data_IF_450328005733
#
_entry.id   IF_450328005733
#
_cell.length_a   1.000
_cell.length_b   1.000
_cell.length_c   1.000
_cell.angle_alpha   90.00
_cell.angle_beta   90.00
_cell.angle_gamma   90.00
#
_symmetry.space_group_name_H-M   'P 1'
#
loop_
_entity.id
_entity.type
_entity.pdbx_description
1 polymer ?
#
# COMPACT_ATOMS: atom_id res chain seq x y z
N UNK A 1 -5.71 -19.39 -2.67
CA UNK A 1 -4.86 -18.60 -3.14
C UNK A 1 -5.13 -17.47 -2.30
N UNK A 2 -4.92 -16.30 -1.36
CA UNK A 2 -5.22 -15.48 -0.91
C UNK A 2 -5.67 -14.17 -1.50
N UNK A 3 -6.39 -13.64 -1.39
CA UNK A 3 -6.82 -12.10 -2.29
C UNK A 3 -7.41 -11.24 -1.81
N UNK A 4 -6.79 -9.99 -1.76
CA UNK A 4 -7.64 -9.14 -0.94
C UNK A 4 -7.33 -7.81 -2.04
N UNK A 5 -8.36 -6.77 -1.38
CA UNK A 5 -8.61 -5.58 -2.53
C UNK A 5 -7.73 -4.19 -1.83
N UNK A 6 -7.34 -3.71 -3.00
CA UNK A 6 -6.68 -2.28 -2.47
C UNK A 6 -7.30 -1.28 -2.90
N UNK A 7 -7.72 -0.11 -2.47
CA UNK A 7 -8.59 1.09 -2.76
C UNK A 7 -6.85 2.52 -2.36
N UNK A 8 -7.25 3.37 -3.22
CA UNK A 8 -6.79 4.22 -2.84
C UNK A 8 -7.79 5.34 -2.28
N UNK A 9 -9.28 5.36 -2.14
CA UNK A 9 -10.14 5.84 -1.61
C UNK A 9 -10.32 7.70 -2.63
N UNK A 10 -10.53 7.34 -4.03
CA UNK A 10 -10.60 8.52 -4.23
C UNK A 10 -11.59 9.19 -4.81
N UNK A 11 -12.07 10.64 -4.81
CA UNK A 11 -13.71 11.13 -5.57
C UNK A 11 -13.98 10.41 -6.93
N UNK A 12 -15.20 10.57 -7.32
CA UNK A 12 -15.65 10.36 -8.36
C UNK A 12 -15.34 11.74 -9.24
N UNK A 13 -14.87 11.07 -10.26
CA UNK A 13 -14.51 12.44 -11.34
C UNK A 13 -15.20 11.98 -12.95
N UNK A 14 -16.13 13.29 -13.16
CA UNK A 14 -16.70 13.26 -14.38
C UNK A 14 -15.66 13.72 -15.93
N UNK A 15 -14.90 14.42 -15.40
CA UNK A 15 -13.60 14.34 -16.21
C UNK A 15 -12.31 13.71 -15.91
N UNK A 16 -12.36 12.29 -15.42
CA UNK A 16 -11.30 11.48 -15.21
C UNK A 16 -11.39 10.95 -17.37
N UNK A 17 -9.96 11.22 -17.35
CA UNK A 17 -9.78 10.24 -18.61
C UNK A 17 -8.48 11.12 -19.42
N UNK A 18 -8.22 10.86 -20.77
CA UNK A 18 -6.82 11.74 -21.27
C UNK A 18 -6.67 12.95 -21.33
N UNK A 19 -5.48 13.50 -21.18
CA UNK A 19 -4.85 14.66 -21.26
C UNK A 19 -3.52 15.43 -20.37
N UNK A 20 -3.45 16.75 -20.08
CA UNK A 20 -2.20 16.63 -19.52
C UNK A 20 -2.05 16.31 -18.02
N UNK A 21 -1.11 16.31 -17.42
CA UNK A 21 -0.50 15.86 -16.30
C UNK A 21 -1.04 16.48 -15.41
N UNK A 22 -2.12 15.89 -13.88
CA UNK A 22 -3.08 16.74 -13.17
C UNK A 22 -3.19 17.74 -12.96
N UNK A 23 -4.62 18.41 -12.75
CA UNK A 23 -4.31 19.85 -12.39
C UNK A 23 -4.31 19.84 -11.43
N UNK A 24 -3.34 20.80 -11.04
CA UNK A 24 -3.54 21.27 -9.37
C UNK A 24 -4.52 22.21 -9.00
N UNK A 25 -5.67 22.45 -10.12
CA UNK A 25 -6.59 23.69 -10.03
C UNK A 25 -7.82 23.22 -9.62
N UNK A 26 -7.66 21.39 -10.06
CA UNK A 26 -9.12 20.72 -9.66
C UNK A 26 -9.41 21.33 -7.77
N UNK A 27 -10.30 21.09 -7.71
CA UNK A 27 -10.71 21.05 -6.10
C UNK A 27 -12.13 20.20 -5.93
N UNK A 28 -11.96 19.25 -5.29
CA UNK A 28 -12.74 18.49 -4.79
C UNK A 28 -13.55 18.96 -3.47
N UNK A 29 -14.50 19.48 -3.48
CA UNK A 29 -15.51 19.68 -2.01
C UNK A 29 -14.99 18.53 -0.74
N UNK A 30 -15.43 18.90 0.50
CA UNK A 30 -15.42 18.89 1.83
C UNK A 30 -16.80 17.27 1.74
N UNK A 31 -17.73 17.65 0.97
CA UNK A 31 -18.89 16.68 0.88
C UNK A 31 -18.18 15.30 -0.07
N UNK A 32 -17.56 15.82 -1.14
CA UNK A 32 -17.33 14.95 -2.17
C UNK A 32 -15.98 13.63 -1.29
N UNK A 33 -15.15 14.82 -0.80
CA UNK A 33 -14.67 13.87 -0.28
C UNK A 33 -14.73 12.71 1.17
N UNK A 34 -16.01 13.42 1.74
CA UNK A 34 -16.68 12.48 2.89
C UNK A 34 -17.20 11.62 2.68
N UNK A 35 -18.35 11.91 1.45
CA UNK A 35 -18.52 10.55 1.18
C UNK A 35 -18.04 9.58 0.25
N UNK A 36 -16.54 10.24 -0.73
CA UNK A 36 -15.35 8.83 -0.95
C UNK A 36 -15.12 7.92 0.00
N UNK A 37 -14.86 8.72 1.39
CA UNK A 37 -14.18 7.89 2.92
C UNK A 37 -15.36 6.78 3.30
N UNK A 38 -16.91 7.72 2.96
CA UNK A 38 -18.13 6.35 3.70
C UNK A 38 -17.76 5.66 2.68
N UNK A 39 -17.83 5.61 1.46
CA UNK A 39 -17.38 4.66 0.23
C UNK A 39 -16.74 3.63 0.83
N UNK A 40 -15.42 4.00 0.77
CA UNK A 40 -14.29 3.13 1.32
C UNK A 40 -14.51 1.94 2.70
N UNK A 41 -14.87 2.51 3.33
CA UNK A 41 -15.58 1.72 4.54
C UNK A 41 -17.15 1.00 3.80
N UNK A 42 -17.72 1.03 3.03
CA UNK A 42 -18.90 0.35 2.61
C UNK A 42 -18.53 -0.75 1.95
N UNK A 43 -17.01 -0.13 0.81
CA UNK A 43 -16.69 -1.22 0.28
C UNK A 43 -15.64 -2.67 0.94
N UNK A 44 -15.05 -1.77 2.17
CA UNK A 44 -14.67 -3.15 3.21
C UNK A 44 -15.55 -4.17 3.52
N UNK A 45 -16.60 -3.93 3.79
CA UNK A 45 -18.06 -4.45 4.18
C UNK A 45 -18.62 -5.21 2.95
N UNK A 46 -18.81 -5.25 1.80
CA UNK A 46 -19.07 -5.78 0.66
C UNK A 46 -17.28 -6.78 0.45
N UNK A 47 -16.03 -6.18 0.69
CA UNK A 47 -15.33 -7.49 0.42
C UNK A 47 -15.45 -8.52 1.47
N UNK A 48 -15.73 -8.25 2.90
CA UNK A 48 -15.62 -9.10 3.47
C UNK A 48 -17.19 -10.40 3.50
N UNK A 49 -18.60 -9.72 2.98
CA UNK A 49 -19.47 -10.15 2.84
C UNK A 49 -18.86 -11.10 1.87
N UNK A 50 -18.06 -11.00 0.72
CA UNK A 50 -17.96 -11.77 -0.72
C UNK A 50 -16.42 -12.50 -0.22
N UNK A 51 -16.17 -12.92 0.73
CA UNK A 51 -15.11 -13.52 0.79
C UNK A 51 -13.19 -13.07 1.09
N UNK A 52 -13.31 -11.95 0.30
CA UNK A 52 -12.01 -11.57 0.49
C UNK A 52 -10.99 -11.27 1.43
N UNK A 53 -10.02 -11.77 1.49
CA UNK A 53 -9.04 -12.07 2.83
C UNK A 53 -8.67 -10.98 3.72
N UNK A 54 -8.62 -10.03 2.62
CA UNK A 54 -7.84 -8.74 3.44
C UNK A 54 -8.38 -7.25 2.20
N UNK A 55 -8.62 -6.51 3.34
CA UNK A 55 -8.64 -4.97 2.72
C UNK A 55 -7.40 -4.01 3.40
N UNK A 56 -6.77 -3.03 2.23
CA UNK A 56 -5.73 -2.54 1.73
C UNK A 56 -6.32 -0.77 1.95
N UNK A 57 -5.97 -0.29 2.75
CA UNK A 57 -6.16 1.46 2.81
C UNK A 57 -4.36 2.14 2.19
N UNK A 58 -4.84 2.85 1.65
CA UNK A 58 -3.83 4.04 1.36
C UNK A 58 -3.91 5.40 2.63
N UNK A 59 -2.24 5.85 2.59
CA UNK A 59 -2.68 6.95 3.58
C UNK A 59 -2.01 8.20 2.98
N UNK A 60 -2.60 9.38 2.70
CA UNK A 60 -2.36 10.31 2.04
C UNK A 60 -3.25 11.61 2.38
N UNK A 61 -2.41 12.66 2.40
CA UNK A 61 -2.86 14.06 2.88
C UNK A 61 -2.70 14.97 1.79
N UNK A 62 -3.80 15.90 2.25
CA UNK A 62 -3.93 17.42 1.28
C UNK A 62 -3.87 17.01 -0.18
N UNK A 63 -4.08 16.23 -0.40
CA UNK A 63 -4.92 15.81 -1.93
C UNK A 63 -6.34 16.55 -2.98
N UNK A 64 -6.39 17.63 -2.73
CA UNK A 64 -7.43 18.19 -2.69
C UNK A 64 -8.21 18.39 -4.07
N UNK A 65 -7.62 17.54 -5.06
CA UNK A 65 -7.45 17.11 -6.34
C UNK A 65 -8.77 16.28 -6.19
N UNK A 66 -8.77 15.28 -5.30
CA UNK A 66 -9.34 13.84 -4.82
C UNK A 66 -8.73 12.98 -5.00
N UNK A 67 -8.02 12.50 -5.95
CA UNK A 67 -7.26 11.32 -5.88
C UNK A 67 -7.46 9.97 -4.65
N UNK A 68 -6.99 10.70 -3.88
CA UNK A 68 -6.69 9.67 -2.50
C UNK A 68 -7.55 10.99 -1.28
N UNK A 69 -8.20 10.48 -0.24
CA UNK A 69 -9.04 11.59 0.48
C UNK A 69 -8.95 10.63 1.81
N UNK A 70 -8.05 9.51 2.56
CA UNK A 70 -7.85 8.76 3.26
C UNK A 70 -6.62 9.49 4.47
N UNK A 71 -6.52 10.30 5.31
CA UNK A 71 -5.64 10.66 5.56
C UNK A 71 -5.20 9.88 6.87
N UNK A 72 -6.13 8.91 7.59
CA UNK A 72 -5.63 8.19 8.69
C UNK A 72 -6.44 6.89 8.60
N UNK A 73 -5.60 5.71 8.20
CA UNK A 73 -6.02 4.69 7.60
C UNK A 73 -6.30 3.72 8.84
N UNK A 74 -5.63 4.12 10.00
CA UNK A 74 -6.06 2.91 11.32
C UNK A 74 -7.25 3.75 11.90
N UNK A 75 -7.98 4.72 11.67
CA UNK A 75 -9.06 5.15 12.46
C UNK A 75 -10.25 4.69 11.56
N UNK A 76 -10.05 5.09 10.19
CA UNK A 76 -11.20 3.94 9.33
C UNK A 76 -10.65 2.54 9.35
N UNK A 77 -9.81 1.64 9.38
CA UNK A 77 -10.01 0.51 9.99
C UNK A 77 -10.46 0.10 11.42
N UNK A 78 -10.69 0.95 12.29
CA UNK A 78 -11.47 0.56 13.40
C UNK A 78 -12.99 0.47 13.24
N UNK A 79 -12.95 1.20 12.24
CA UNK A 79 -14.42 1.90 11.89
C UNK A 79 -15.09 0.45 11.26
N UNK A 80 -14.30 0.23 10.46
CA UNK A 80 -14.57 -1.28 9.48
C UNK A 80 -14.22 -2.81 10.39
N UNK A 81 -13.57 -2.73 11.14
CA UNK A 81 -13.29 -3.51 12.19
C UNK A 81 -14.32 -3.81 12.90
N UNK A 82 -14.95 -2.72 13.18
CA UNK A 82 -16.55 -3.06 13.77
C UNK A 82 -17.52 -3.38 13.22
N UNK A 83 -17.12 -3.08 11.43
CA UNK A 83 -18.63 -3.57 10.68
C UNK A 83 -18.27 -4.93 10.05
N UNK A 84 -17.27 -5.45 10.46
CA UNK A 84 -16.49 -6.77 9.32
C UNK A 84 -16.52 -8.05 10.76
N UNK A 85 -15.97 -8.97 9.85
CA UNK A 85 -16.15 -10.17 11.13
C UNK A 85 -14.52 -11.28 10.54
N UNK A 86 -14.23 -11.09 9.25
CA UNK A 86 -13.06 -12.05 8.73
C UNK A 86 -11.98 -11.55 8.44
N UNK A 87 -12.11 -10.04 7.58
CA UNK A 87 -11.13 -9.44 6.63
C UNK A 87 -10.16 -9.01 7.15
N UNK A 88 -9.12 -9.14 7.02
CA UNK A 88 -8.16 -8.67 7.74
C UNK A 88 -8.03 -7.21 7.37
N UNK A 89 -7.37 -6.23 7.93
CA UNK A 89 -7.44 -4.78 7.68
C UNK A 89 -5.83 -4.46 7.37
N UNK A 90 -5.52 -4.12 6.19
CA UNK A 90 -4.09 -3.80 5.83
C UNK A 90 -3.74 -1.91 5.74
N UNK A 91 -2.90 -1.65 5.94
CA UNK A 91 -2.57 -0.26 5.30
C UNK A 91 -1.56 -0.04 4.39
N UNK A 92 -1.52 0.41 3.23
CA UNK A 92 -0.82 0.56 2.34
C UNK A 92 -0.11 1.51 1.64
N UNK A 93 0.03 2.45 2.89
CA UNK A 93 0.92 2.11 3.93
C UNK A 93 0.74 3.57 4.85
N UNK A 94 0.65 2.91 6.36
CA UNK A 94 1.43 4.42 7.42
C UNK A 94 2.58 4.98 6.55
N UNK A 95 2.66 6.08 6.87
CA UNK A 95 3.60 6.88 6.42
C UNK A 95 4.18 7.06 7.52
N UNK A 96 5.32 5.94 8.02
CA UNK A 96 5.92 6.23 9.18
C UNK A 96 6.76 7.26 9.90
N UNK A 97 7.24 8.25 8.79
CA UNK A 97 8.22 9.24 9.03
C UNK A 97 7.25 10.29 9.16
N UNK A 98 5.79 10.23 9.19
CA UNK A 98 4.49 11.62 9.59
C UNK A 98 4.58 11.46 11.16
N UNK A 99 4.54 10.34 11.68
CA UNK A 99 4.14 10.11 13.22
C UNK A 99 5.25 9.81 13.82
N UNK A 100 4.27 10.01 14.98
CA UNK A 100 5.18 10.34 16.12
C UNK A 100 5.28 8.24 16.49
N UNK A 101 6.19 7.55 16.22
CA UNK A 101 6.43 6.30 16.61
C UNK A 101 5.61 5.27 17.57
N UNK A 102 5.38 5.73 18.75
CA UNK A 102 5.16 5.51 19.80
C UNK A 102 3.33 5.85 19.45
N UNK A 103 2.96 6.86 19.21
CA UNK A 103 1.65 7.19 18.77
C UNK A 103 0.73 6.13 17.38
N UNK A 104 1.66 5.85 16.57
CA UNK A 104 1.35 4.82 15.92
C UNK A 104 1.31 3.82 16.17
N UNK A 105 1.81 2.95 17.26
CA UNK A 105 2.16 2.18 18.04
C UNK A 105 1.08 1.69 18.89
N UNK A 106 0.50 2.78 19.51
CA UNK A 106 -0.68 2.93 19.81
C UNK A 106 -2.02 2.71 19.27
N UNK A 107 -2.25 3.67 18.48
CA UNK A 107 -3.00 3.51 17.70
C UNK A 107 -3.26 2.22 16.65
N UNK A 108 -1.98 1.55 16.08
CA UNK A 108 -1.98 0.26 15.60
C UNK A 108 -2.50 -0.72 16.47
N UNK A 109 -2.28 -0.31 18.09
CA UNK A 109 -2.29 -2.05 18.93
C UNK A 109 -3.34 -1.71 19.74
N UNK A 110 -4.36 -0.88 19.20
CA UNK A 110 -5.35 -0.44 19.43
C UNK A 110 -6.26 -1.51 18.23
N UNK A 111 -6.77 -0.68 17.23
CA UNK A 111 -7.24 -1.36 15.84
C UNK A 111 -6.91 -2.59 16.04
N UNK A 112 -5.96 -3.42 16.26
CA UNK A 112 -5.61 -5.04 15.78
C UNK A 112 -6.07 -5.66 17.01
N UNK A 113 -6.26 -5.14 18.26
CA UNK A 113 -7.20 -5.67 19.21
C UNK A 113 -8.45 -5.72 19.23
N UNK A 114 -9.39 -4.16 18.78
CA UNK A 114 -10.64 -4.01 18.19
C UNK A 114 -10.96 -5.07 17.10
N UNK A 115 -10.28 -5.46 16.55
CA UNK A 115 -10.41 -5.66 15.54
C UNK A 115 -10.22 -7.48 15.66
N UNK A 116 -9.98 -7.84 16.97
CA UNK A 116 -10.02 -9.41 16.91
C UNK A 116 -8.54 -10.21 16.55
N UNK A 117 -7.19 -9.26 16.41
CA UNK A 117 -5.46 -9.53 15.72
C UNK A 117 -6.08 -9.42 13.97
N UNK A 118 -7.22 -8.47 13.38
CA UNK A 118 -7.06 -8.80 12.23
C UNK A 118 -6.48 -8.05 11.27
N UNK A 119 -5.91 -6.71 12.41
CA UNK A 119 -4.99 -5.68 11.80
C UNK A 119 -3.74 -6.02 11.39
N UNK A 120 -3.32 -5.47 9.82
CA UNK A 120 -1.75 -5.77 9.22
C UNK A 120 -1.29 -3.94 8.82
N UNK A 121 -0.20 -4.24 10.23
CA UNK A 121 0.74 -3.19 9.99
C UNK A 121 1.66 -2.86 8.66
N UNK A 122 0.96 -2.02 7.73
CA UNK A 122 1.66 -2.03 6.73
C UNK A 122 2.37 -0.20 6.54
N UNK A 123 3.92 -0.29 6.20
CA UNK A 123 4.66 0.85 6.61
C UNK A 123 5.06 1.31 5.53
N UNK A 124 5.55 2.70 5.21
CA UNK A 124 5.61 3.32 4.16
C UNK A 124 7.26 4.50 4.55
N UNK A 125 7.31 4.92 3.72
CA UNK A 125 8.31 6.26 3.43
C UNK A 125 7.77 7.10 3.38
N UNK A 126 7.21 7.59 2.56
CA UNK A 126 6.50 8.68 1.47
C UNK A 126 6.89 8.43 0.35
N UNK A 127 5.86 8.80 -0.91
CA UNK A 127 6.41 9.26 -2.09
C UNK A 127 6.02 10.44 -2.62
N UNK A 128 4.92 11.59 -2.00
CA UNK A 128 4.65 12.85 -1.99
C UNK A 128 5.01 13.80 -1.35
N UNK A 129 6.03 14.83 -1.83
CA UNK A 129 6.92 15.60 -1.15
C UNK A 129 5.87 16.60 -0.85
N UNK A 130 4.20 17.14 -1.24
CA UNK A 130 3.25 18.23 -0.55
C UNK A 130 2.84 17.24 0.92
N UNK A 131 3.00 16.29 0.94
CA UNK A 131 2.71 15.32 2.12
C UNK A 131 3.77 15.61 3.07
N UNK A 132 4.73 14.76 2.88
CA UNK A 132 5.79 14.68 3.29
C UNK A 132 6.44 15.78 4.03
N UNK A 133 6.95 16.83 3.17
CA UNK A 133 7.44 18.08 3.45
C UNK A 133 6.57 19.08 4.27
N UNK A 134 5.29 18.93 4.03
CA UNK A 134 4.34 20.14 5.05
C UNK A 134 3.87 19.05 6.29
N UNK A 135 4.19 17.92 6.45
CA UNK A 135 4.20 17.24 7.66
C UNK A 135 5.47 17.22 8.40
N UNK A 136 6.28 17.58 8.22
CA UNK A 136 7.85 17.96 8.39
C UNK A 136 8.85 16.64 8.39
N UNK A 137 9.00 16.12 7.61
CA UNK A 137 9.58 15.18 6.62
C UNK A 137 9.69 14.87 5.14
N UNK A 138 11.36 14.98 5.00
CA UNK A 138 12.13 15.38 3.59
C UNK A 138 12.01 14.30 2.93
N UNK A 139 11.22 14.04 1.53
CA UNK A 139 11.63 12.77 0.57
C UNK A 139 13.26 13.25 -0.73
N UNK A 140 12.92 14.39 -0.66
CA UNK A 140 13.61 14.93 -2.02
C UNK A 140 12.94 14.67 -3.22
N UNK A 141 12.71 16.21 -3.48
CA UNK A 141 11.94 16.30 -4.83
C UNK A 141 12.57 15.44 -6.58
N UNK A 142 12.42 15.00 -7.34
CA UNK A 142 13.39 14.71 -8.65
C UNK A 142 14.27 15.88 -8.85
N UNK A 143 13.91 16.85 -8.40
CA UNK A 143 14.48 18.33 -8.75
C UNK A 143 15.48 18.67 -7.29
N UNK A 144 15.80 18.50 -6.86
CA UNK A 144 16.25 19.24 -5.51
C UNK A 144 17.53 18.27 -5.57
N UNK A 145 18.77 19.28 -5.85
CA UNK A 145 20.11 18.75 -5.53
C UNK A 145 20.44 18.12 -3.95
N UNK A 146 19.62 18.69 -2.80
CA UNK A 146 19.70 17.71 -1.44
C UNK A 146 18.94 16.59 -1.65
N UNK A 147 18.46 15.97 -2.76
CA UNK A 147 17.44 14.87 -2.57
C UNK A 147 18.30 13.77 -1.91
N UNK A 148 19.70 13.26 -2.27
CA UNK A 148 20.19 12.02 -1.56
C UNK A 148 20.41 12.21 0.43
N UNK A 149 20.48 13.91 0.31
CA UNK A 149 20.55 13.95 1.69
C UNK A 149 19.42 13.53 2.49
N UNK A 150 18.26 14.06 1.71
CA UNK A 150 16.95 14.16 2.12
C UNK A 150 16.38 12.40 2.83
N UNK A 151 17.03 12.08 1.67
CA UNK A 151 16.42 10.32 1.34
C UNK A 151 16.85 9.30 2.06
N UNK A 152 18.25 10.08 2.81
CA UNK A 152 19.14 9.40 3.55
C UNK A 152 18.38 9.58 4.92
N UNK A 153 18.21 10.98 5.42
CA UNK A 153 17.54 11.14 6.65
C UNK A 153 16.22 10.78 7.14
N UNK A 154 15.41 10.75 5.66
CA UNK A 154 14.03 9.99 5.76
C UNK A 154 14.18 8.47 6.09
N UNK A 155 15.01 8.13 5.73
CA UNK A 155 15.46 6.83 5.63
C UNK A 155 15.63 6.36 7.36
N UNK A 156 16.40 7.17 7.75
CA UNK A 156 17.30 7.07 9.14
C UNK A 156 16.01 7.48 9.92
N UNK A 157 15.25 8.75 9.88
CA UNK A 157 14.42 8.57 10.79
C UNK A 157 12.73 7.32 10.53
N UNK A 158 12.64 6.60 9.39
CA UNK A 158 12.12 5.34 9.30
C UNK A 158 12.47 4.23 10.06
N UNK A 159 13.76 3.97 10.24
CA UNK A 159 14.58 2.85 10.39
C UNK A 159 14.30 3.08 12.25
N UNK A 160 14.73 3.81 12.53
CA UNK A 160 14.89 4.48 13.99
C UNK A 160 13.29 4.34 14.94
N UNK A 161 12.13 5.08 13.93
CA UNK A 161 10.90 5.02 14.18
C UNK A 161 10.44 3.16 14.00
N UNK A 162 10.74 2.33 13.52
CA UNK A 162 10.15 1.31 13.19
C UNK A 162 10.94 0.46 14.21
N UNK A 163 12.01 0.89 14.94
CA UNK A 163 12.99 -0.35 15.88
C UNK A 163 12.29 0.29 17.10
N UNK A 164 11.81 1.75 17.38
CA UNK A 164 10.51 2.19 18.49
C UNK A 164 9.49 1.24 18.23
N UNK A 165 8.32 1.19 16.98
CA UNK A 165 7.49 0.58 17.10
C UNK A 165 7.52 -1.14 17.37
N UNK A 166 8.78 -1.55 17.11
CA UNK A 166 8.37 -3.08 17.21
C UNK A 166 8.99 -3.46 18.57
N UNK A 167 10.00 -2.52 19.23
CA UNK A 167 9.94 -2.67 20.68
C UNK A 167 8.58 -2.18 21.23
N UNK A 168 8.26 -1.36 21.16
CA UNK A 168 6.93 -1.17 21.73
C UNK A 168 5.78 -2.26 21.77
N UNK A 169 5.93 -2.71 20.54
CA UNK A 169 4.43 -3.59 20.29
C UNK A 169 4.96 -5.23 20.89
N UNK A 170 6.67 -5.21 20.69
CA UNK A 170 6.37 -6.68 21.24
C UNK A 170 7.02 -6.61 23.16
N UNK A 171 7.75 -5.95 22.93
CA UNK A 171 8.08 -5.75 24.68
C UNK A 171 7.18 -5.42 25.57
N UNK A 172 7.09 -5.87 26.90
CA UNK A 172 6.70 -5.31 28.41
C UNK A 172 7.38 -3.93 28.45
N UNK A 173 8.62 -4.11 28.45
CA UNK A 173 8.85 -2.77 29.30
C UNK A 173 10.30 -2.30 27.80
N UNK A 174 10.83 -1.00 27.56
CA UNK A 174 11.54 -0.91 26.67
C UNK A 174 11.83 0.45 26.86
N UNK A 175 13.15 0.79 26.44
CA UNK A 175 13.70 1.68 26.23
C UNK A 175 14.71 2.39 24.76
N UNK A 176 14.55 3.06 23.88
CA UNK A 176 15.54 3.28 23.50
C UNK A 176 16.22 4.78 23.01
N UNK A 177 17.69 4.61 22.69
CA UNK A 177 18.65 5.64 22.76
C UNK A 177 19.18 6.03 20.99
N UNK A 178 18.71 6.53 20.29
CA UNK A 178 18.71 6.72 18.90
C UNK A 178 19.75 8.07 18.65
N UNK A 179 19.89 8.05 16.97
CA UNK A 179 20.53 9.84 16.84
C UNK A 179 18.95 10.68 16.96
N UNK A 180 17.76 9.87 16.40
CA UNK A 180 16.39 10.96 16.26
C UNK A 180 15.76 10.52 17.20
N UNK A 181 15.70 9.46 17.67
CA UNK A 181 14.31 9.40 18.64
C UNK A 181 15.30 8.45 20.37
N UNK A 182 15.05 9.56 21.92
CA UNK A 182 15.51 9.00 22.36
C UNK A 182 14.50 9.00 23.64
N UNK A 183 13.91 7.62 23.78
CA UNK A 183 12.91 7.34 24.73
C UNK A 183 13.16 6.40 26.08
N UNK A 184 12.41 6.98 26.69
CA UNK A 184 11.76 7.90 27.32
C UNK A 184 13.34 9.26 27.28
N UNK A 185 13.16 10.51 27.35
CA UNK A 185 14.04 11.32 27.43
C UNK A 185 14.26 11.43 28.69
N UNK A 186 15.68 11.89 29.02
CA UNK A 186 16.26 11.62 30.38
C UNK A 186 15.49 12.49 31.30
N UNK A 187 15.36 12.39 32.36
CA UNK A 187 14.97 13.11 33.93
C UNK A 187 13.74 13.74 33.39
N UNK A 188 12.54 12.79 32.90
CA UNK A 188 11.24 13.10 33.52
C UNK A 188 10.41 12.06 34.72
N UNK A 189 10.27 13.00 35.21
CA UNK A 189 10.10 12.96 36.99
C UNK A 189 8.77 12.35 36.67
N UNK A 190 8.91 10.87 37.78
CA UNK A 190 7.56 10.22 37.84
C UNK A 190 8.01 9.58 39.50
N UNK A 191 6.43 9.79 40.08
CA UNK A 191 6.14 8.86 41.67
C UNK A 191 7.67 8.98 41.97
N UNK A 192 7.93 10.27 42.70
CA UNK A 192 9.53 10.36 43.08
C UNK A 192 10.90 9.46 42.32
N UNK A 193 10.34 9.30 41.68
CA UNK A 193 12.06 9.16 40.56
C UNK A 193 11.87 9.57 39.32
N UNK A 194 12.48 8.80 38.62
CA UNK A 194 12.79 9.33 36.98
C UNK A 194 12.20 7.96 35.79
N UNK A 195 11.41 8.87 35.33
CA UNK A 195 11.10 7.42 33.87
C UNK A 195 12.08 6.73 32.90
N UNK A 196 12.98 5.59 33.56
CA UNK A 196 13.69 5.12 32.65
C UNK A 196 13.37 4.02 31.53
N UNK A 197 11.66 3.56 31.21
CA UNK A 197 11.71 2.48 30.75
C UNK A 197 9.90 2.95 30.53
N UNK A 198 9.85 2.33 28.83
CA UNK A 198 8.14 2.81 28.44
C UNK A 198 7.39 1.41 28.56
N UNK A 199 6.25 1.40 28.96
CA UNK A 199 5.27 0.16 28.47
C UNK A 199 4.34 0.40 27.38
N UNK A 200 3.90 0.20 26.55
CA UNK A 200 2.86 0.37 25.57
C UNK A 200 1.23 0.03 26.11
N UNK A 201 0.65 0.89 26.10
CA UNK A 201 -0.98 0.57 26.84
C UNK A 201 -1.98 0.82 26.05
N UNK A 202 -3.05 0.40 25.22
CA UNK A 202 -2.55 -1.01 25.66
C UNK A 202 -1.45 -2.33 24.76
N UNK A 203 -1.18 -3.37 24.90
CA UNK A 203 -0.40 -4.12 23.50
C UNK A 203 -1.36 -4.58 23.14
N UNK A 204 -0.47 -5.39 21.86
CA UNK A 204 -1.35 -6.28 21.14
C UNK A 204 -1.77 -7.82 21.87
N UNK A 205 -2.88 -7.91 21.76
CA UNK A 205 -3.11 -9.47 22.62
C UNK A 205 -2.94 -10.43 21.38
N UNK A 206 -3.12 -10.29 20.26
CA UNK A 206 -2.40 -11.35 19.19
C UNK A 206 -1.58 -11.40 18.02
N UNK A 207 -0.52 -11.85 18.18
CA UNK A 207 0.02 -12.27 17.15
C UNK A 207 -0.46 -11.22 15.45
N UNK A 208 0.82 -10.15 15.12
CA UNK A 208 0.70 -9.24 14.15
C UNK A 208 1.43 -9.33 12.94
N UNK A 209 1.37 -8.86 12.03
CA UNK A 209 2.17 -9.03 10.22
C UNK A 209 2.63 -7.38 10.53
N UNK A 210 3.98 -7.19 10.04
CA UNK A 210 4.71 -6.31 9.58
C UNK A 210 4.93 -6.35 7.96
N UNK A 211 4.24 -5.26 6.88
CA UNK A 211 4.47 -5.18 5.49
C UNK A 211 4.91 -4.25 5.19
N UNK A 212 5.55 -3.86 3.63
CA UNK A 212 6.21 -2.79 3.39
C UNK A 212 6.33 -3.00 2.07
N UNK A 213 6.26 -1.66 1.36
CA UNK A 213 6.29 -1.57 -0.26
C UNK A 213 7.59 -1.83 -0.83
N UNK A 214 8.16 -2.80 -1.59
CA UNK A 214 9.07 -3.12 -2.57
C UNK A 214 9.79 -2.26 -3.12
N UNK A 215 9.96 -0.50 -3.26
CA UNK A 215 10.14 0.21 -4.32
C UNK A 215 11.41 0.23 -4.51
N UNK A 216 12.77 -0.15 -3.36
CA UNK A 216 14.18 0.37 -3.50
C UNK A 216 14.77 -0.27 -3.70
N UNK A 217 16.09 -0.89 -4.27
CA UNK A 217 17.24 -2.07 -3.23
C UNK A 217 17.46 -2.25 -2.25
N UNK A 218 17.64 -0.62 -1.18
CA UNK A 218 17.16 -0.81 0.02
C UNK A 218 16.31 -1.96 0.49
N UNK A 219 14.83 -1.09 0.24
CA UNK A 219 13.74 -1.69 0.61
C UNK A 219 13.71 -3.38 0.63
N UNK A 220 14.38 -3.32 -0.58
CA UNK A 220 14.56 -5.43 -1.08
C UNK A 220 15.66 -6.30 -0.38
N UNK A 221 16.51 -5.31 0.30
CA UNK A 221 17.56 -6.10 1.58
C UNK A 221 16.88 -5.98 2.90
N UNK A 222 16.28 -4.62 3.55
CA UNK A 222 16.24 -4.69 4.68
C UNK A 222 15.00 -5.44 5.32
N UNK A 223 13.79 -5.69 4.17
CA UNK A 223 12.48 -6.29 4.64
C UNK A 223 12.36 -7.29 5.36
N UNK A 224 13.15 -7.89 4.01
CA UNK A 224 12.83 -9.72 4.41
C UNK A 224 13.95 -10.07 5.20
N UNK A 225 14.81 -9.16 5.81
CA UNK A 225 16.16 -9.30 6.82
C UNK A 225 15.35 -9.04 7.94
N UNK A 226 14.03 -8.37 8.53
CA UNK A 226 13.17 -8.07 9.08
C UNK A 226 12.39 -9.19 9.52
N UNK A 227 12.09 -10.37 8.50
CA UNK A 227 11.21 -11.08 8.46
C UNK A 227 10.04 -10.65 8.00
N UNK A 228 9.58 -9.20 7.50
CA UNK A 228 8.41 -8.54 7.51
C UNK A 228 8.22 -8.89 6.28
N UNK A 229 7.11 -8.90 5.70
CA UNK A 229 6.56 -9.21 4.55
C UNK A 229 6.51 -7.89 2.93
N UNK A 230 6.88 -8.35 1.87
CA UNK A 230 7.28 -7.95 0.44
C UNK A 230 5.63 -7.04 -0.41
N UNK A 231 5.30 -6.47 -0.52
CA UNK A 231 4.52 -5.67 -1.42
C UNK A 231 5.03 -5.40 -2.34
N UNK A 232 4.73 -6.02 -3.75
CA UNK A 232 5.31 -5.82 -5.13
C UNK A 232 4.46 -5.03 -5.93
N UNK A 233 4.23 -3.71 -6.15
CA UNK A 233 3.81 -3.25 -6.75
C UNK A 233 3.43 -2.88 -8.79
N UNK A 234 2.52 -2.70 -8.95
CA UNK A 234 2.60 -2.90 -10.59
C UNK A 234 3.65 -2.17 -11.22
N UNK A 235 4.74 -3.52 -11.51
CA UNK A 235 5.88 -3.10 -12.13
C UNK A 235 5.99 -4.12 -13.10
N UNK A 236 6.42 -4.01 -14.46
CA UNK A 236 7.44 -5.44 -15.11
C UNK A 236 7.41 -6.34 -14.73
N UNK A 237 6.90 -7.67 -14.72
CA UNK A 237 6.88 -9.08 -14.65
C UNK A 237 8.51 -9.54 -14.70
N UNK A 238 9.19 -9.13 -15.36
CA UNK A 238 10.84 -9.19 -15.40
C UNK A 238 11.46 -8.90 -14.16
N UNK A 239 10.83 -7.72 -14.41
CA UNK A 239 11.52 -6.94 -12.89
C UNK A 239 10.75 -7.36 -11.46
N UNK A 240 9.38 -7.62 -11.35
CA UNK A 240 8.57 -8.15 -10.21
C UNK A 240 9.36 -9.54 -9.46
N UNK A 241 9.69 -10.57 -11.19
CA UNK A 241 10.54 -11.86 -10.91
C UNK A 241 11.64 -11.62 -10.32
N UNK A 242 13.04 -10.73 -10.48
CA UNK A 242 14.20 -10.67 -10.23
C UNK A 242 13.92 -10.19 -8.62
N UNK A 243 13.20 -9.29 -8.20
CA UNK A 243 13.02 -8.67 -6.72
C UNK A 243 12.14 -9.72 -6.05
N UNK A 244 11.34 -10.17 -6.55
CA UNK A 244 10.31 -11.45 -5.54
C UNK A 244 11.76 -12.55 -5.92
N UNK A 245 12.67 -12.82 -6.40
CA UNK A 245 13.32 -14.12 -5.98
C UNK A 245 14.34 -14.15 -5.33
N UNK A 246 15.07 -11.98 -5.51
CA UNK A 246 16.04 -11.74 -4.45
C UNK A 246 15.20 -11.89 -2.83
N UNK A 247 14.26 -11.23 -2.73
CA UNK A 247 13.31 -11.05 -1.53
C UNK A 247 13.48 -12.66 -0.66
N UNK A 248 13.43 -13.64 -1.25
CA UNK A 248 13.52 -14.67 -0.76
C UNK A 248 14.92 -15.11 -0.32
N UNK A 249 16.04 -15.10 -1.56
CA UNK A 249 16.80 -15.19 -1.20
C UNK A 249 17.58 -14.79 0.22
N UNK A 250 17.15 -13.16 0.18
CA UNK A 250 17.62 -12.17 1.32
C UNK A 250 17.31 -12.59 2.53
N UNK A 251 15.83 -13.54 2.48
CA UNK A 251 15.39 -14.17 3.77
C UNK A 251 15.75 -15.09 3.96
N UNK A 252 16.08 -15.79 3.14
CA UNK A 252 17.33 -17.16 3.44
C UNK A 252 18.60 -17.05 4.25
N UNK A 253 18.97 -16.16 3.89
CA UNK A 253 20.31 -15.56 4.19
C UNK A 253 20.53 -15.38 5.76
N UNK A 254 18.92 -14.58 5.94
CA UNK A 254 18.86 -13.98 7.46
C UNK A 254 18.21 -14.96 8.49
N UNK A 255 17.80 -15.73 8.12
CA UNK A 255 16.74 -16.64 9.11
C UNK A 255 17.15 -18.04 8.70
N UNK A 256 17.80 -18.21 7.85
CA UNK A 256 18.26 -19.92 7.93
C UNK A 256 17.37 -21.03 7.01
N UNK A 257 16.67 -20.57 6.55
CA UNK A 257 15.07 -21.03 5.71
C UNK A 257 14.79 -20.98 4.80
N UNK A 258 14.63 -21.31 3.56
CA UNK A 258 13.79 -21.06 2.60
C UNK A 258 11.94 -20.79 2.83
N UNK A 259 11.65 -19.98 1.95
CA UNK A 259 10.20 -19.12 2.02
C UNK A 259 9.44 -20.15 0.66
N UNK A 260 8.26 -20.56 1.19
CA UNK A 260 7.23 -21.02 0.81
C UNK A 260 6.89 -20.40 -0.58
N UNK A 261 6.28 -21.09 -1.76
CA UNK A 261 5.76 -20.18 -2.85
C UNK A 261 4.70 -18.83 -2.19
N UNK A 262 5.24 -17.94 -2.45
CA UNK A 262 4.26 -16.48 -2.73
C UNK A 262 4.67 -16.15 -0.68
N UNK A 263 4.86 -17.09 0.00
CA UNK A 263 5.22 -16.43 1.54
C UNK A 263 5.72 -15.05 1.83
N UNK A 264 5.27 -14.45 2.75
CA UNK A 264 5.79 -13.12 2.99
C UNK A 264 5.69 -11.78 1.86
N UNK A 265 5.10 -12.49 0.53
CA UNK A 265 5.22 -11.76 -0.99
C UNK A 265 3.48 -11.36 -1.13
N UNK A 266 3.24 -10.13 -1.36
CA UNK A 266 2.01 -10.21 -2.26
C UNK A 266 2.48 -8.95 -3.37
N UNK A 267 1.83 -10.04 -4.42
CA UNK A 267 1.53 -8.91 -5.48
C UNK A 267 0.39 -7.93 -5.94
N UNK A 268 0.57 -6.80 -6.04
CA UNK A 268 -0.46 -5.99 -6.44
C UNK A 268 -0.92 -5.32 -8.32
N UNK A 269 -1.94 -5.37 -8.59
CA UNK A 269 -2.41 -5.40 -10.02
C UNK A 269 -3.91 -4.62 -10.31
N UNK A 270 -3.70 -3.76 -10.82
CA UNK A 270 -4.53 -3.17 -11.44
C UNK A 270 -5.59 -4.00 -11.96
N UNK A 271 -6.68 -4.24 -11.89
CA UNK A 271 -8.09 -5.19 -12.35
C UNK A 271 -9.12 -4.58 -12.99
N UNK A 272 -9.31 -5.16 -14.07
CA UNK A 272 -10.85 -4.85 -14.61
C UNK A 272 -11.36 -5.97 -15.88
N UNK A 273 -12.67 -6.67 -14.80
CA UNK A 273 -13.74 -7.52 -15.84
C UNK A 273 -14.92 -7.07 -16.09
N UNK A 274 -14.96 -7.36 -17.61
CA UNK A 274 -15.98 -7.23 -18.24
C UNK A 274 -16.66 -8.52 -19.05
N UNK A 275 -17.83 -8.64 -19.83
CA UNK A 275 -18.42 -9.60 -20.86
C UNK A 275 -16.96 -9.56 -22.01
N UNK A 276 -16.46 -8.69 -22.44
CA UNK A 276 -15.43 -8.77 -23.30
C UNK A 276 -14.22 -8.37 -22.92
N UNK A 277 -12.84 -8.39 -23.58
CA UNK A 277 -11.80 -7.48 -23.29
C UNK A 277 -12.05 -6.11 -23.72
N UNK A 278 -12.33 -5.97 -25.32
CA UNK A 278 -12.53 -4.83 -25.20
C UNK A 278 -13.44 -3.83 -24.67
N UNK A 279 -14.66 -4.13 -23.68
CA UNK A 279 -15.96 -3.73 -22.94
C UNK A 279 -14.91 -3.64 -21.61
N UNK A 280 -13.63 -4.79 -21.05
CA UNK A 280 -12.83 -4.73 -20.18
C UNK A 280 -12.04 -3.33 -20.28
N UNK A 281 -11.40 -3.21 -21.61
CA UNK A 281 -10.91 -1.79 -22.09
C UNK A 281 -11.41 -0.17 -21.99
N UNK A 282 -12.68 -0.57 -22.94
CA UNK A 282 -13.03 0.36 -22.75
C UNK A 282 -13.77 1.31 -21.09
N UNK A 283 -14.00 0.38 -19.92
CA UNK A 283 -14.39 0.84 -18.96
C UNK A 283 -13.05 1.39 -18.19
N UNK A 284 -11.75 0.39 -17.90
CA UNK A 284 -10.64 0.98 -17.39
C UNK A 284 -9.77 2.28 -17.94
N UNK A 285 -9.82 2.51 -19.66
CA UNK A 285 -9.54 3.19 -19.73
C UNK A 285 -9.10 4.82 -19.22
N UNK A 286 -10.50 5.54 -19.07
CA UNK A 286 -10.90 6.78 -18.34
C UNK A 286 -9.86 6.32 -16.96
N UNK A 287 -9.92 5.90 -15.99
CA UNK A 287 -9.42 5.60 -15.07
C UNK A 287 -7.76 5.43 -15.23
N UNK A 288 -7.51 5.06 -16.03
CA UNK A 288 -5.87 4.31 -16.25
C UNK A 288 -5.19 5.60 -16.60
N UNK A 289 -6.04 6.57 -17.70
CA UNK A 289 -5.39 7.83 -18.26
C UNK A 289 -5.24 8.88 -16.89
N UNK A 290 -6.09 8.69 -16.31
CA UNK A 290 -6.12 10.03 -14.91
C UNK A 290 -5.36 8.86 -13.77
N UNK A 291 -5.05 7.68 -13.71
CA UNK A 291 -4.02 7.37 -12.79
C UNK A 291 -2.43 8.13 -13.23
N UNK A 292 -2.10 8.02 -14.11
CA UNK A 292 -0.89 8.51 -15.13
C UNK A 292 -1.15 9.76 -14.19
N UNK A 293 -1.79 10.97 -14.77
CA UNK A 293 -2.14 12.09 -14.55
C UNK A 293 -1.37 12.19 -12.92
N UNK A 294 -1.90 11.23 -12.27
CA UNK A 294 -1.79 11.51 -10.84
C UNK A 294 -0.48 11.26 -10.18
N UNK A 295 0.14 9.93 -11.20
CA UNK A 295 1.26 9.04 -10.73
C UNK A 295 2.49 9.59 -11.40
N UNK A 296 2.39 10.05 -12.41
CA UNK A 296 2.62 10.11 -13.65
C UNK A 296 4.09 11.15 -12.94
N UNK A 297 3.52 12.32 -12.29
CA UNK A 297 4.79 13.00 -11.51
C UNK A 297 5.77 12.57 -10.89
N UNK A 298 5.47 11.68 -9.81
CA UNK A 298 6.37 11.10 -9.28
C UNK A 298 7.15 10.07 -9.37
N UNK A 299 6.92 9.44 -11.04
CA UNK A 299 8.34 8.93 -11.91
C UNK A 299 7.76 7.58 -11.67
N UNK A 300 6.61 7.28 -11.55
CA UNK A 300 5.93 5.52 -11.52
C UNK A 300 6.40 4.87 -12.76
N UNK A 301 6.42 5.57 -14.14
CA UNK A 301 6.64 4.80 -14.64
C UNK A 301 8.07 4.15 -15.25
N UNK A 302 8.88 4.49 -13.90
CA UNK A 302 9.50 3.31 -14.08
C UNK A 302 9.48 2.34 -13.48
N UNK A 303 8.42 1.38 -13.46
CA UNK A 303 7.66 0.42 -13.30
C UNK A 303 7.59 -0.42 -14.67
N UNK A 304 7.36 0.40 -15.65
CA UNK A 304 7.52 -0.31 -17.36
C UNK A 304 9.08 -0.28 -17.68
N UNK A 305 8.78 -1.18 -18.98
CA UNK A 305 10.43 -1.44 -19.32
C UNK A 305 10.21 -0.39 -20.89
N UNK A 306 11.59 -0.07 -20.97
CA UNK A 306 11.68 0.89 -21.88
C UNK A 306 12.36 -0.16 -22.93
N UNK A 307 12.46 0.19 -24.29
CA UNK A 307 12.68 -0.02 -25.54
C UNK A 307 14.44 -1.13 -25.40
N UNK A 308 15.10 -0.37 -24.39
CA UNK A 308 16.66 -0.73 -24.42
C UNK A 308 16.66 -1.86 -23.10
N UNK A 309 15.42 -2.40 -23.03
CA UNK A 309 14.88 -3.57 -21.79
C UNK A 309 15.45 -3.10 -20.40
N UNK A 310 15.67 -1.74 -20.27
CA UNK A 310 16.03 -1.11 -18.80
C UNK A 310 14.68 -0.38 -18.01
N UNK A 311 14.50 -0.14 -17.26
CA UNK A 311 13.51 0.88 -16.48
C UNK A 311 12.97 2.01 -17.46
N UNK A 312 12.21 2.23 -17.85
CA UNK A 312 11.47 3.51 -18.38
C UNK A 312 11.67 4.51 -17.96
N UNK A 313 12.12 5.44 -18.65
CA UNK A 313 12.18 7.00 -18.18
C UNK A 313 11.59 7.81 -17.04
N UNK A 314 11.86 8.12 -16.56
CA UNK A 314 10.33 9.44 -15.95
C UNK A 314 10.34 10.40 -16.58
N UNK A 315 8.75 10.23 -16.65
CA UNK A 315 7.68 11.12 -17.47
C UNK A 315 7.21 10.65 -18.83
N UNK A 316 7.40 9.46 -18.66
CA UNK A 316 6.92 8.33 -19.58
C UNK A 316 5.46 8.22 -19.46
N UNK A 317 4.33 8.56 -20.11
CA UNK A 317 2.73 8.29 -19.91
C UNK A 317 2.80 7.00 -20.60
N UNK A 318 2.57 5.59 -20.07
CA UNK A 318 2.30 4.64 -20.68
C UNK A 318 0.94 5.09 -21.25
N UNK A 319 0.52 4.36 -22.43
CA UNK A 319 -0.54 3.68 -22.99
C UNK A 319 -1.48 2.46 -22.18
N UNK A 320 -2.88 2.46 -22.16
CA UNK A 320 -3.40 0.93 -22.27
C UNK A 320 -2.78 0.04 -22.60
N UNK A 321 -2.54 -0.07 -23.78
CA UNK A 321 -2.07 -0.87 -24.79
C UNK A 321 -0.99 -1.38 -23.95
N UNK A 322 0.13 -0.20 -23.98
CA UNK A 322 1.62 -1.25 -23.14
C UNK A 322 1.34 -1.62 -22.14
N UNK A 323 0.65 -0.68 -21.17
CA UNK A 323 0.11 -1.23 -19.68
C UNK A 323 -0.29 -2.87 -19.96
N UNK A 324 -1.20 -3.01 -21.06
CA UNK A 324 -1.59 -4.42 -21.01
C UNK A 324 -0.29 -6.25 -21.69
N UNK A 325 -0.02 -4.99 -22.53
CA UNK A 325 1.07 -5.64 -23.65
C UNK A 325 2.45 -5.89 -22.14
N UNK A 326 2.76 -5.34 -21.60
CA UNK A 326 3.87 -5.17 -20.82
C UNK A 326 3.06 -6.70 -19.45
N UNK A 327 1.89 -6.86 -19.71
CA UNK A 327 1.30 -7.31 -18.24
C UNK A 327 1.38 -6.82 -16.82
N UNK A 328 1.41 -5.56 -17.34
CA UNK A 328 1.30 -4.75 -15.74
C UNK A 328 0.23 -4.49 -15.13
N UNK A 329 -1.32 -4.68 -16.28
CA UNK A 329 -2.56 -4.73 -15.85
C UNK A 329 -3.13 -6.00 -16.10
N UNK A 330 -4.28 -6.28 -15.57
CA UNK A 330 -4.93 -7.26 -15.68
C UNK A 330 -6.51 -7.16 -16.27
N UNK A 331 -6.57 -6.84 -17.36
CA UNK A 331 -8.13 -6.67 -18.27
C UNK A 331 -8.31 -7.65 -18.78
N UNK A 332 -9.57 -7.79 -19.27
CA UNK A 332 -10.55 -9.11 -20.47
C UNK A 332 -12.24 -9.08 -19.64
N UNK A 333 -11.93 -10.53 -20.11
CA UNK A 333 -13.01 -11.36 -19.52
C UNK A 333 -12.70 -12.08 -18.35
N UNK A 334 -13.55 -12.54 -17.77
CA UNK A 334 -13.55 -13.48 -16.83
C UNK A 334 -12.16 -14.99 -16.41
N UNK A 335 -12.39 -15.22 -17.80
CA UNK A 335 -11.85 -16.08 -18.32
C UNK A 335 -10.20 -15.74 -18.88
N UNK A 336 -9.84 -14.64 -19.42
CA UNK A 336 -8.68 -13.66 -19.78
C UNK A 336 -8.22 -13.37 -18.65
N UNK A 337 -8.82 -12.86 -17.01
CA UNK A 337 -8.37 -12.80 -16.26
C UNK A 337 -8.38 -13.61 -15.19
N UNK A 338 -8.83 -14.90 -15.24
CA UNK A 338 -8.21 -15.75 -14.65
C UNK A 338 -6.80 -16.36 -15.53
N UNK A 339 -6.45 -16.34 -16.25
CA UNK A 339 -5.65 -17.20 -17.36
C UNK A 339 -4.34 -15.80 -16.66
N UNK A 340 -4.77 -14.59 -16.96
CA UNK A 340 -3.85 -13.80 -16.86
C UNK A 340 -3.16 -14.01 -15.03
N UNK A 341 -3.94 -13.99 -14.07
CA UNK A 341 -3.87 -14.24 -12.66
C UNK A 341 -2.73 -15.85 -12.34
N UNK A 342 -2.97 -17.04 -13.23
CA UNK A 342 -2.65 -18.03 -13.34
C UNK A 342 -1.23 -17.69 -13.86
N UNK A 343 -1.04 -17.25 -14.69
CA UNK A 343 0.29 -16.93 -15.59
C UNK A 343 1.21 -16.23 -14.78
N UNK A 344 0.85 -15.39 -13.72
CA UNK A 344 1.47 -14.85 -12.49
C UNK A 344 1.69 -15.83 -11.63
N UNK A 345 0.74 -16.42 -10.79
CA UNK A 345 1.22 -17.41 -10.05
C UNK A 345 1.83 -18.95 -10.60
N UNK A 346 2.40 -18.90 -12.06
CA UNK A 346 2.89 -19.97 -12.85
C UNK A 346 4.54 -19.40 -12.58
N UNK A 347 5.07 -17.66 -12.77
CA UNK A 347 5.65 -16.93 -12.90
C UNK A 347 6.55 -17.08 -11.64
N UNK A 348 5.62 -16.68 -10.49
CA UNK A 348 6.26 -16.05 -9.17
C UNK A 348 5.79 -16.81 -8.24
N UNK A 349 5.17 -17.62 -8.14
CA UNK A 349 4.55 -18.61 -7.05
C UNK A 349 3.43 -17.71 -6.55
N UNK A 350 2.78 -16.93 -6.86
CA UNK A 350 1.97 -16.05 -6.07
C UNK A 350 0.96 -16.69 -5.16
N UNK A 351 0.77 -16.21 -3.87
CA UNK A 351 -0.40 -17.01 -3.39
C UNK A 351 -0.79 -16.29 -2.03
N UNK A 352 -0.33 -14.98 -2.41
CA UNK A 352 -0.84 -13.43 -1.62
C UNK A 352 -1.26 -12.39 -2.63
N UNK A 353 -2.75 -12.04 -3.23
CA UNK A 353 -2.58 -11.01 -4.22
C UNK A 353 -3.62 -10.11 -4.13
N UNK A 354 -3.12 -8.73 -3.85
CA UNK A 354 -3.71 -7.70 -4.03
C UNK A 354 -4.69 -7.12 -5.37
N UNK A 355 -5.70 -7.21 -5.55
CA UNK A 355 -6.57 -6.89 -6.56
C UNK A 355 -6.88 -4.99 -6.19
N UNK A 356 -6.54 -4.02 -7.26
CA UNK A 356 -6.90 -2.92 -7.25
C UNK A 356 -8.00 -2.74 -8.50
N UNK A 357 -9.37 -2.95 -8.14
CA UNK A 357 -10.15 -3.09 -9.29
C UNK A 357 -10.79 -1.24 -9.30
N UNK A 358 -10.54 -0.21 -8.62
CA UNK A 358 -11.52 1.25 -8.85
C UNK A 358 -10.35 1.70 -8.76
N UNK A 359 -10.43 2.26 -10.23
CA UNK A 359 -8.96 3.09 -10.67
C UNK A 359 -9.64 5.29 -10.16
N UNK A 360 -8.43 6.00 -10.05
CA UNK A 360 -9.32 7.73 -9.94
C UNK A 360 -9.78 7.89 -10.83
N UNK A 361 -11.12 8.49 -10.31
CA UNK A 361 -12.01 9.05 -11.07
C UNK A 361 -13.30 8.16 -11.25
N UNK A 362 -13.20 6.97 -10.67
CA UNK A 362 -14.32 5.87 -10.90
C UNK A 362 -15.27 6.23 -10.13
N UNK A 363 -16.76 5.65 -10.10
CA UNK A 363 -17.31 5.77 -9.14
C UNK A 363 -17.45 4.64 -8.58
N UNK A 364 -18.03 4.65 -7.10
CA UNK A 364 -17.82 3.41 -5.88
C UNK A 364 -18.65 2.33 -6.49
N UNK A 365 -19.85 2.74 -7.48
CA UNK A 365 -20.73 1.67 -8.28
C UNK A 365 -19.95 0.81 -8.96
N UNK A 366 -19.16 1.78 -10.02
CA UNK A 366 -18.29 0.62 -10.66
C UNK A 366 -16.99 -0.62 -9.88
N UNK A 367 -16.49 0.22 -8.92
CA UNK A 367 -15.52 -0.59 -8.15
C UNK A 367 -16.24 -1.64 -7.53
N UNK A 368 -17.79 -1.59 -6.96
CA UNK A 368 -18.34 -2.80 -6.13
C UNK A 368 -18.92 -3.27 -7.27
N UNK A 369 -19.27 -3.44 -8.68
CA UNK A 369 -19.50 -4.31 -9.97
C UNK A 369 -18.27 -5.38 -10.14
N UNK A 370 -17.06 -4.09 -9.35
CA UNK A 370 -15.71 -4.95 -10.10
C UNK A 370 -15.57 -6.25 -9.00
N UNK A 371 -15.43 -5.96 -7.52
CA UNK A 371 -15.45 -6.61 -6.74
C UNK A 371 -16.08 -7.81 -6.58
N UNK A 372 -17.85 -7.60 -6.88
CA UNK A 372 -18.35 -8.40 -7.24
C UNK A 372 -18.07 -9.76 -7.77
N UNK A 373 -17.82 -9.27 -9.63
CA UNK A 373 -17.52 -9.61 -10.64
C UNK A 373 -16.12 -10.90 -10.40
N UNK A 374 -15.48 -10.12 -9.85
CA UNK A 374 -13.57 -10.71 -9.20
C UNK A 374 -14.01 -12.42 -8.56
N UNK A 375 -15.36 -11.92 -7.68
CA UNK A 375 -15.46 -12.61 -6.70
C UNK A 375 -16.15 -14.00 -6.97
N UNK A 376 -17.16 -13.97 -7.95
CA UNK A 376 -17.92 -14.50 -8.62
C UNK A 376 -17.49 -15.64 -9.97
N UNK A 377 -17.14 -14.68 -10.82
CA UNK A 377 -16.67 -15.05 -12.22
C UNK A 377 -15.14 -15.54 -12.09
N UNK A 378 -13.87 -15.08 -11.18
CA UNK A 378 -13.09 -15.12 -11.53
C UNK A 378 -11.89 -15.89 -9.88
N UNK A 379 -12.26 -15.58 -9.20
CA UNK A 379 -11.46 -16.17 -7.95
C UNK A 379 -11.85 -17.60 -7.51
N UNK A 380 -13.25 -18.10 -7.85
CA UNK A 380 -13.21 -19.19 -7.44
C UNK A 380 -12.82 -20.31 -8.42
N UNK A 381 -11.67 -19.85 -9.53
CA UNK A 381 -10.97 -21.00 -10.02
C UNK A 381 -9.46 -21.16 -9.40
N UNK A 382 -9.32 -20.46 -8.05
CA UNK A 382 -8.00 -20.57 -7.31
C UNK A 382 -8.04 -21.01 -5.72
N UNK A 383 -9.42 -21.49 -5.17
CA UNK A 383 -9.84 -21.96 -4.41
C UNK A 383 -9.17 -23.70 -4.10
#
# INVERSE_FOLDING_TARGET
MRTGVFLFGGVEMDDAGPGPPASTDRRSTSEEAWEATERVIDMAVVCDDLGYDSYWLAEHHFQHEGYEVVPNGILLGAVIAERTQRIRIGMAFNIVPQWHPLRLAEDFATLHNLSGGRGILGVGRGTVPRESETLGTRIGSFDNPDKAVADESNRRQFDEAMDVIQLALTEERFAYHGEVYDLPPPGIPDRGGTVQELTLVPRPLHPFETWQAITSPPTLEQVPRRGWGGVFWNNHPTFTKRNWDRFAEVFEEAHGRTLEPGEKRTLVRCVCVADTREEAMAKVRPGHDEMWKFLGPYGWSKGYMGPDGKPAKAGLIPSLEESLEQKIWIVGSADEVGEQIQWYRDLLGVEDLLLFPMMPGDSYKAGEEQVHRLAADVLPKFD
#
